data_IF_406101423148
#
_entry.id   IF_406101423148
#
_cell.length_a   1.000
_cell.length_b   1.000
_cell.length_c   1.000
_cell.angle_alpha   90.00
_cell.angle_beta   90.00
_cell.angle_gamma   90.00
#
_symmetry.space_group_name_H-M   'P 1'
#
loop_
_entity.id
_entity.type
_entity.pdbx_description
1 polymer ?
#
# COMPACT_ATOMS: atom_id res chain seq x y z
N UNK A 1 22.64 -29.71 -10.43
CA UNK A 1 22.60 -27.93 -10.59
C UNK A 1 23.18 -27.86 -9.37
N UNK A 2 24.15 -26.73 -9.25
CA UNK A 2 24.61 -26.30 -8.09
C UNK A 2 23.39 -25.44 -7.37
N UNK A 3 23.08 -25.61 -6.22
CA UNK A 3 22.08 -24.52 -5.98
C UNK A 3 22.67 -22.91 -5.32
N UNK A 4 22.34 -22.32 -6.05
CA UNK A 4 23.24 -21.18 -5.63
C UNK A 4 22.21 -20.27 -4.94
N UNK A 5 22.69 -19.88 -3.25
CA UNK A 5 21.89 -19.29 -2.29
C UNK A 5 21.04 -17.95 -3.26
N UNK A 6 19.84 -17.42 -2.62
CA UNK A 6 19.36 -16.29 -2.79
C UNK A 6 20.13 -14.78 -2.19
N UNK A 7 20.87 -15.23 -0.97
CA UNK A 7 21.56 -14.68 -0.18
C UNK A 7 23.52 -14.24 -0.93
N UNK A 8 23.91 -13.46 -0.96
CA UNK A 8 25.52 -13.28 -1.53
C UNK A 8 26.30 -12.52 -0.20
N UNK A 9 27.38 -12.65 -0.87
CA UNK A 9 28.00 -11.75 0.30
C UNK A 9 28.37 -10.58 0.33
N UNK A 10 27.38 -9.93 -0.46
CA UNK A 10 27.52 -8.22 -1.13
C UNK A 10 26.29 -8.17 0.02
N UNK A 11 24.96 -9.36 0.07
CA UNK A 11 23.85 -8.92 0.91
C UNK A 11 24.52 -8.71 2.42
N UNK A 12 25.33 -9.90 2.72
CA UNK A 12 25.70 -10.69 4.39
C UNK A 12 26.32 -8.90 4.65
N UNK A 13 27.52 -8.43 3.61
CA UNK A 13 28.46 -7.30 4.03
C UNK A 13 27.52 -6.14 4.44
N UNK A 14 26.69 -6.17 3.41
CA UNK A 14 25.70 -4.91 3.72
C UNK A 14 24.47 -4.94 4.94
N UNK A 15 23.73 -6.22 5.20
CA UNK A 15 23.47 -6.00 6.22
C UNK A 15 23.82 -5.61 7.62
N UNK A 16 25.14 -6.63 7.46
CA UNK A 16 25.60 -6.70 8.71
C UNK A 16 26.34 -5.41 9.09
N UNK A 17 26.32 -4.40 8.01
CA UNK A 17 26.84 -3.12 8.07
C UNK A 17 26.04 -2.12 8.89
N UNK A 18 24.52 -2.52 8.27
CA UNK A 18 23.66 -1.70 9.02
C UNK A 18 23.35 -2.29 10.85
N UNK A 19 23.42 -3.52 10.95
CA UNK A 19 23.22 -4.29 11.84
C UNK A 19 24.24 -3.09 13.52
N UNK A 20 25.59 -2.89 12.56
CA UNK A 20 26.85 -2.78 13.07
C UNK A 20 26.47 -0.69 13.26
N UNK A 21 26.16 -0.56 12.51
CA UNK A 21 25.55 1.00 12.27
C UNK A 21 24.67 1.82 12.24
N UNK A 22 23.31 1.41 12.12
CA UNK A 22 21.80 1.91 12.70
C UNK A 22 21.70 1.67 14.02
N UNK A 23 20.54 3.00 14.47
CA UNK A 23 20.17 2.87 15.11
C UNK A 23 19.26 1.43 15.79
N UNK A 24 19.09 0.93 16.92
CA UNK A 24 18.41 -0.32 17.11
C UNK A 24 17.12 -0.19 16.61
N UNK A 25 15.96 0.97 16.88
CA UNK A 25 15.05 1.41 15.90
C UNK A 25 14.82 1.76 15.06
N UNK A 26 16.13 1.18 14.27
CA UNK A 26 15.75 1.66 12.53
C UNK A 26 14.76 0.20 11.98
N UNK A 27 14.59 1.32 10.95
CA UNK A 27 13.38 0.42 9.96
C UNK A 27 13.76 0.12 8.99
N UNK A 28 14.00 -1.02 8.02
CA UNK A 28 14.15 -1.39 6.53
C UNK A 28 13.28 -1.21 5.98
N UNK A 29 13.05 -0.74 4.72
CA UNK A 29 11.78 -0.52 3.94
C UNK A 29 12.61 -0.99 2.52
N UNK A 30 11.71 -1.94 2.25
CA UNK A 30 11.93 -3.17 0.57
C UNK A 30 10.79 -3.30 -0.14
N UNK A 31 10.84 -4.18 -0.56
CA UNK A 31 9.83 -4.87 -1.74
C UNK A 31 10.19 -6.46 -0.42
N UNK A 32 9.41 -7.15 -0.59
CA UNK A 32 8.84 -8.22 0.30
C UNK A 32 9.78 -9.36 0.67
N UNK A 33 10.46 -9.69 -0.62
CA UNK A 33 11.51 -10.96 -0.96
C UNK A 33 12.54 -11.75 0.03
N UNK A 34 12.74 -10.12 0.51
CA UNK A 34 13.85 -10.35 1.60
C UNK A 34 14.36 -10.04 3.14
N UNK A 35 12.64 -9.19 3.13
CA UNK A 35 12.09 -8.71 4.45
C UNK A 35 12.64 -9.67 5.70
N UNK A 36 12.43 -11.28 5.43
CA UNK A 36 13.47 -11.96 6.51
C UNK A 36 14.37 -12.14 6.52
N UNK A 37 15.06 -11.59 6.14
CA UNK A 37 16.74 -11.75 5.98
C UNK A 37 17.11 -10.25 6.51
N UNK A 38 16.42 -9.12 6.49
CA UNK A 38 16.78 -8.41 7.07
C UNK A 38 16.44 -8.26 8.43
N UNK A 39 15.50 -8.93 8.80
CA UNK A 39 15.34 -9.13 9.98
C UNK A 39 16.49 -9.98 11.39
N UNK A 40 16.79 -11.23 10.43
CA UNK A 40 18.06 -12.37 10.69
C UNK A 40 19.18 -11.43 10.89
N UNK A 41 19.77 -10.43 9.76
CA UNK A 41 20.73 -10.36 9.45
C UNK A 41 21.46 -9.05 9.85
N UNK A 42 20.56 -8.30 9.77
CA UNK A 42 20.48 -6.67 10.46
C UNK A 42 19.68 -6.70 11.93
N UNK A 43 19.02 -7.57 12.31
CA UNK A 43 18.75 -7.00 13.40
C UNK A 43 17.72 -5.88 13.65
N UNK A 44 16.71 -5.57 12.75
CA UNK A 44 15.98 -4.17 12.40
C UNK A 44 14.89 -4.95 11.81
N UNK A 45 13.77 -3.68 12.11
CA UNK A 45 12.30 -4.00 11.80
C UNK A 45 12.33 -3.57 10.25
N UNK A 46 11.38 -4.72 9.87
CA UNK A 46 11.16 -4.37 8.56
C UNK A 46 9.32 -3.84 8.07
N UNK A 47 9.14 -3.17 7.24
CA UNK A 47 8.49 -2.56 6.79
C UNK A 47 6.78 -3.53 6.12
N UNK A 48 7.61 -4.50 5.16
CA UNK A 48 7.36 -5.57 4.55
C UNK A 48 8.03 -6.52 4.09
N UNK A 49 7.85 -8.14 4.71
CA UNK A 49 8.34 -9.17 4.11
C UNK A 49 7.00 -10.02 3.94
N UNK A 50 7.46 -11.12 3.59
CA UNK A 50 6.78 -12.59 3.18
C UNK A 50 5.46 -12.84 4.09
N UNK A 51 5.24 -12.51 5.32
CA UNK A 51 4.35 -12.49 6.62
C UNK A 51 3.21 -11.15 5.87
N UNK A 52 3.72 -10.36 5.18
CA UNK A 52 2.44 -9.05 5.02
C UNK A 52 2.25 -8.90 3.04
N UNK A 53 3.05 -9.91 2.33
CA UNK A 53 2.74 -10.16 0.89
C UNK A 53 1.15 -9.70 0.16
N UNK A 54 0.39 -10.11 1.29
CA UNK A 54 -0.84 -9.62 0.64
C UNK A 54 -1.97 -9.00 1.27
N UNK A 55 -1.07 -7.75 1.94
CA UNK A 55 -1.52 -6.65 2.71
C UNK A 55 -1.47 -5.44 2.12
N UNK A 56 -2.16 -4.03 2.61
CA UNK A 56 -2.10 -2.83 2.27
C UNK A 56 -0.44 -2.53 1.78
N UNK A 57 0.13 -3.12 2.80
CA UNK A 57 1.94 -2.98 2.66
C UNK A 57 2.54 -3.06 0.99
N UNK A 58 2.08 -4.42 0.35
CA UNK A 58 1.99 -4.20 -0.75
C UNK A 58 2.10 -3.15 -2.22
N UNK A 59 0.75 -2.16 -1.76
CA UNK A 59 0.27 -1.85 -2.37
C UNK A 59 1.09 -0.30 -2.02
N UNK A 60 1.38 -0.16 -0.80
CA UNK A 60 2.13 1.14 -0.57
C UNK A 60 3.73 1.44 -0.88
N UNK A 61 4.38 0.22 -1.03
CA UNK A 61 5.53 0.17 -0.84
C UNK A 61 6.01 0.11 -2.41
N UNK A 62 4.91 -0.97 -3.44
CA UNK A 62 4.85 -1.06 -4.46
C UNK A 62 4.80 0.74 -5.28
N UNK A 63 3.99 1.03 -4.40
CA UNK A 63 3.85 2.97 -5.21
C UNK A 63 5.09 3.66 -5.14
N UNK A 64 5.67 3.38 -4.03
CA UNK A 64 6.96 4.09 -3.60
C UNK A 64 8.05 3.59 -4.87
N UNK A 65 8.10 2.28 -4.92
CA UNK A 65 8.59 2.02 -6.68
C UNK A 65 8.02 2.75 -8.09
N UNK A 66 7.09 3.14 -8.10
CA UNK A 66 6.19 3.38 -9.28
C UNK A 66 6.58 4.89 -9.35
N UNK A 67 6.56 5.45 -8.17
CA UNK A 67 6.20 6.99 -7.89
C UNK A 67 7.66 7.76 -9.06
N UNK A 68 7.16 8.94 -9.72
CA UNK A 68 8.38 9.69 -9.96
C UNK A 68 8.13 10.92 -8.97
N UNK A 69 7.34 11.70 -8.22
CA UNK A 69 6.95 11.95 -7.12
C UNK A 69 7.78 11.71 -5.81
N UNK A 70 9.05 12.39 -5.62
CA UNK A 70 10.03 11.93 -4.52
C UNK A 70 9.46 12.30 -2.72
N UNK A 71 8.30 13.35 -3.20
CA UNK A 71 7.60 13.80 -1.57
C UNK A 71 6.75 12.62 -1.64
N UNK A 72 5.87 12.41 -2.45
CA UNK A 72 5.20 11.52 -2.52
C UNK A 72 5.78 10.37 -1.72
N UNK A 73 6.89 9.86 -2.80
CA UNK A 73 7.10 8.67 -2.07
C UNK A 73 7.95 8.81 -0.79
N UNK A 74 8.45 9.88 -0.28
CA UNK A 74 8.63 10.22 1.54
C UNK A 74 7.63 9.84 2.27
N UNK A 75 6.43 10.93 1.82
CA UNK A 75 5.23 10.34 2.40
C UNK A 75 4.50 9.39 2.67
N UNK A 76 4.54 8.74 1.88
CA UNK A 76 4.63 6.69 1.94
C UNK A 76 5.38 6.36 3.19
N UNK A 77 6.28 6.16 2.62
CA UNK A 77 7.52 5.64 3.84
C UNK A 77 7.44 6.37 5.35
N UNK A 78 7.25 7.67 5.06
CA UNK A 78 6.75 8.33 6.72
C UNK A 78 5.98 7.86 7.77
N UNK A 79 4.60 6.97 6.57
CA UNK A 79 3.65 6.48 7.00
C UNK A 79 3.84 5.57 7.38
N UNK A 80 4.39 4.50 6.80
CA UNK A 80 4.70 3.23 6.81
C UNK A 80 5.36 2.99 7.99
N UNK A 81 6.36 3.89 8.43
CA UNK A 81 7.76 3.88 9.60
C UNK A 81 6.87 4.47 11.05
N UNK A 82 5.88 4.97 11.15
CA UNK A 82 5.21 5.52 11.46
C UNK A 82 4.42 4.75 12.66
N UNK A 83 3.31 4.31 11.73
CA UNK A 83 2.40 3.32 11.86
C UNK A 83 1.76 1.85 11.36
N UNK A 84 2.80 1.75 9.94
CA UNK A 84 2.70 0.34 9.06
C UNK A 84 1.50 0.58 8.25
N UNK A 85 0.44 -0.39 8.62
CA UNK A 85 -0.97 0.09 7.88
C UNK A 85 -1.90 0.55 9.35
N UNK A 86 -2.03 1.03 10.15
CA UNK A 86 -2.95 1.66 11.20
C UNK A 86 -3.30 2.52 10.49
N UNK A 87 -2.53 3.85 10.04
CA UNK A 87 -2.90 4.65 8.91
C UNK A 87 -4.16 4.33 8.59
N UNK A 88 -4.42 3.76 7.48
CA UNK A 88 -5.47 3.26 6.58
C UNK A 88 -6.27 2.46 7.03
N UNK A 89 -5.49 1.83 7.99
CA UNK A 89 -6.88 0.98 9.14
C UNK A 89 -7.55 1.80 9.65
N UNK A 90 -7.14 3.01 10.41
CA UNK A 90 -7.96 3.69 11.26
C UNK A 90 -9.06 4.54 10.42
N UNK A 91 -8.56 5.19 9.30
CA UNK A 91 -9.77 5.86 7.74
C UNK A 91 -10.58 4.68 7.32
N UNK A 92 -10.53 3.12 7.21
CA UNK A 92 -11.36 2.34 6.78
C UNK A 92 -12.18 1.87 8.01
N UNK A 93 -11.64 1.95 9.18
CA UNK A 93 -12.26 1.97 10.48
C UNK A 93 -13.72 2.78 10.58
N UNK A 94 -13.46 3.84 9.81
CA UNK A 94 -14.42 5.33 9.87
C UNK A 94 -15.28 5.31 8.84
N UNK A 95 -14.93 5.07 7.30
CA UNK A 95 -15.27 5.18 6.33
C UNK A 95 -15.69 3.72 5.83
N UNK A 96 -15.62 3.09 6.61
CA UNK A 96 -15.87 0.89 5.65
C UNK A 96 -16.06 1.13 4.29
N UNK A 97 -15.34 1.29 3.70
CA UNK A 97 -15.38 1.77 2.12
C UNK A 97 -13.60 1.10 1.56
N UNK A 98 -13.40 0.12 1.35
CA UNK A 98 -11.55 0.26 1.31
C UNK A 98 -10.79 1.31 0.00
N UNK A 99 -11.82 1.22 -1.21
CA UNK A 99 -11.58 2.59 -2.56
C UNK A 99 -11.72 4.25 -1.34
N UNK A 100 -12.24 4.33 -0.43
CA UNK A 100 -12.22 5.89 -0.08
C UNK A 100 -11.47 5.72 0.95
N UNK A 101 -11.05 4.62 2.10
CA UNK A 101 -10.10 4.79 2.63
C UNK A 101 -8.47 5.04 1.80
N UNK A 102 -8.12 4.31 0.69
CA UNK A 102 -7.22 4.63 0.07
C UNK A 102 -7.64 5.88 -0.41
N UNK A 103 -7.97 6.87 -1.12
CA UNK A 103 -8.46 8.07 -1.76
C UNK A 103 -8.19 9.10 -0.43
N UNK A 104 -8.72 9.00 0.91
CA UNK A 104 -8.48 9.57 1.83
C UNK A 104 -6.67 9.57 1.96
N UNK A 105 -6.07 8.54 2.25
CA UNK A 105 -4.89 7.93 2.66
C UNK A 105 -4.34 8.49 1.56
N UNK A 106 -4.79 9.07 0.23
CA UNK A 106 -3.68 9.58 -0.67
C UNK A 106 -3.84 11.42 -0.48
N UNK A 107 -4.67 11.49 -0.04
CA UNK A 107 -5.20 13.07 -0.07
C UNK A 107 -4.74 13.55 1.56
N UNK A 108 -4.38 12.79 2.23
CA UNK A 108 -3.44 12.82 3.66
C UNK A 108 -2.26 13.62 3.20
N UNK A 109 -1.56 12.01 2.54
CA UNK A 109 -0.26 12.23 2.24
C UNK A 109 0.21 13.34 1.58
N UNK A 110 -0.65 14.31 0.75
CA UNK A 110 0.06 15.41 -0.25
C UNK A 110 -0.08 16.68 0.22
N UNK A 111 -0.56 16.65 2.21
CA UNK A 111 -0.97 18.10 2.39
C UNK A 111 -0.26 17.98 3.68
N UNK A 112 0.03 19.28 4.09
CA UNK A 112 0.16 19.36 5.34
C UNK A 112 -0.39 19.31 6.36
N UNK A 113 0.02 18.99 7.58
CA UNK A 113 -0.01 18.53 8.84
C UNK A 113 -1.25 19.04 9.58
N UNK A 114 -1.41 20.28 9.15
CA UNK A 114 -2.57 21.04 9.30
C UNK A 114 -4.09 20.73 8.39
N UNK A 115 -3.69 20.82 7.37
CA UNK A 115 -4.90 21.02 5.97
C UNK A 115 -4.99 19.25 6.37
N UNK A 116 -4.60 18.27 6.67
CA UNK A 116 -4.72 17.08 6.83
C UNK A 116 -5.65 17.09 8.09
N UNK A 117 -5.33 17.86 9.33
CA UNK A 117 -5.82 17.54 10.61
C UNK A 117 -7.67 18.12 9.84
N UNK A 118 -7.77 19.34 9.06
CA UNK A 118 -9.25 19.99 8.64
C UNK A 118 -9.88 18.70 7.79
N UNK A 119 -8.75 18.02 6.84
CA UNK A 119 -9.80 17.12 6.19
C UNK A 119 -10.07 16.20 6.83
N UNK A 120 -9.68 15.41 8.24
CA UNK A 120 -9.95 14.03 9.22
C UNK A 120 -10.75 14.87 9.89
N UNK A 121 -11.06 15.78 10.51
CA UNK A 121 -11.92 16.48 11.13
C UNK A 121 -13.46 16.70 10.31
N UNK A 122 -13.61 16.42 8.88
CA UNK A 122 -14.52 16.27 8.25
C UNK A 122 -15.09 14.95 8.34
N UNK A 123 -14.74 13.74 8.91
CA UNK A 123 -14.85 12.52 8.72
C UNK A 123 -14.92 11.80 10.36
N UNK A 124 -14.33 12.31 11.33
CA UNK A 124 -13.93 12.09 12.53
C UNK A 124 -13.67 13.23 13.38
N UNK A 125 -13.50 12.67 15.05
CA UNK A 125 -13.44 13.37 15.91
C UNK A 125 -12.11 14.01 16.08
N UNK A 126 -11.95 15.26 16.94
CA UNK A 126 -10.62 15.49 17.36
C UNK A 126 -9.62 14.55 17.94
N UNK A 127 -10.02 13.77 19.08
CA UNK A 127 -9.21 12.89 19.38
C UNK A 127 -8.84 11.64 18.39
N UNK A 128 -9.76 11.08 17.82
CA UNK A 128 -9.20 10.04 16.73
C UNK A 128 -8.82 10.90 15.48
N UNK A 129 -8.70 12.02 15.24
CA UNK A 129 -7.97 13.20 13.91
C UNK A 129 -6.60 13.04 14.86
N UNK A 130 -6.43 13.59 15.67
CA UNK A 130 -4.95 13.17 16.70
C UNK A 130 -3.81 12.10 16.26
N UNK A 131 -5.05 10.63 17.04
CA UNK A 131 -4.32 9.84 16.53
C UNK A 131 -3.74 9.18 15.10
N UNK A 132 -4.79 9.25 14.36
CA UNK A 132 -4.61 9.28 12.94
C UNK A 132 -2.79 10.06 12.45
N UNK A 133 -3.19 11.47 12.38
CA UNK A 133 -1.88 12.44 12.39
C UNK A 133 -0.63 11.73 12.85
N UNK A 134 -0.79 10.92 13.81
CA UNK A 134 0.87 10.81 14.14
C UNK A 134 1.04 9.75 13.61
N UNK A 135 0.26 9.03 12.98
CA UNK A 135 1.07 7.70 11.94
C UNK A 135 1.26 8.55 10.42
N UNK A 136 0.72 9.81 10.34
CA UNK A 136 1.12 10.17 8.95
C UNK A 136 2.35 10.98 9.40
N UNK A 137 2.23 11.71 10.34
CA UNK A 137 3.30 12.93 11.03
C UNK A 137 4.14 12.98 12.16
N UNK A 138 4.80 12.15 12.87
CA UNK A 138 5.39 10.87 13.31
C UNK A 138 6.92 11.95 12.94
N UNK A 139 7.01 11.59 14.25
CA UNK A 139 9.22 11.25 13.92
C UNK A 139 9.53 10.18 13.63
N UNK A 140 9.27 9.34 12.55
CA UNK A 140 10.11 8.19 12.30
C UNK A 140 11.37 8.08 12.14
N UNK A 141 11.82 6.72 13.13
CA UNK A 141 13.45 5.97 13.59
C UNK A 141 14.01 6.59 12.05
N UNK A 142 15.23 6.22 12.33
CA UNK A 142 16.15 5.99 11.17
C UNK A 142 16.25 5.19 10.41
N UNK A 143 15.62 5.07 9.15
CA UNK A 143 15.10 4.05 7.90
C UNK A 143 16.18 4.08 6.71
N UNK A 144 15.97 2.70 6.08
CA UNK A 144 16.75 2.91 5.05
C UNK A 144 16.09 2.24 3.67
N UNK A 145 15.93 2.69 2.92
CA UNK A 145 15.03 2.11 1.45
C UNK A 145 16.10 1.39 0.51
N UNK A 146 15.96 0.00 0.47
CA UNK A 146 16.99 -1.01 0.06
C UNK A 146 16.48 -1.51 -1.24
N UNK A 147 17.12 -1.12 -2.70
CA UNK A 147 16.74 -1.73 -3.59
C UNK A 147 17.85 -2.72 -4.08
N UNK A 148 17.49 -3.77 -4.94
CA UNK A 148 18.22 -4.61 -5.57
C UNK A 148 18.26 -5.25 -6.43
N UNK A 149 19.12 -5.79 -7.65
CA UNK A 149 18.96 -5.92 -8.82
C UNK A 149 17.86 -6.75 -9.41
N UNK A 150 17.38 -7.51 -8.73
CA UNK A 150 16.57 -8.83 -9.01
C UNK A 150 14.74 -8.34 -8.76
N UNK A 151 14.67 -7.01 -8.19
CA UNK A 151 13.58 -6.29 -8.44
C UNK A 151 13.21 -5.45 -9.78
N UNK A 152 14.36 -5.33 -10.58
CA UNK A 152 14.12 -4.93 -11.83
C UNK A 152 13.56 -5.95 -13.05
N UNK A 153 13.54 -7.18 -12.40
CA UNK A 153 12.84 -8.73 -13.02
C UNK A 153 11.29 -8.97 -12.58
N UNK A 154 11.52 -8.11 -11.31
CA UNK A 154 9.95 -8.46 -10.81
C UNK A 154 9.25 -7.12 -11.16
N UNK A 155 9.66 -6.05 -11.84
CA UNK A 155 8.84 -4.86 -11.70
C UNK A 155 7.01 -4.83 -12.49
N UNK A 156 6.44 -6.09 -13.17
CA UNK A 156 5.51 -6.15 -13.35
C UNK A 156 4.63 -6.87 -12.35
N UNK A 157 6.04 -7.67 -11.22
CA UNK A 157 4.79 -7.65 -9.66
C UNK A 157 4.50 -6.59 -8.93
N UNK A 158 5.87 -5.73 -8.20
CA UNK A 158 5.43 -4.65 -7.80
C UNK A 158 4.81 -3.24 -8.59
N UNK A 159 4.87 -3.24 -9.72
CA UNK A 159 3.96 -2.55 -10.19
C UNK A 159 2.72 -2.78 -10.53
N UNK A 160 2.03 -4.13 -10.64
CA UNK A 160 0.94 -4.54 -10.29
C UNK A 160 -0.01 -4.15 -9.12
N UNK A 161 0.86 -4.30 -7.86
CA UNK A 161 0.11 -3.82 -6.68
C UNK A 161 0.59 -2.51 -6.43
N UNK A 162 1.01 -1.90 -6.71
CA UNK A 162 1.35 0.09 -6.58
C UNK A 162 0.67 0.48 -7.76
N UNK A 163 0.32 0.12 -8.72
CA UNK A 163 -1.01 0.63 -9.56
C UNK A 163 -2.23 0.07 -9.35
N UNK A 164 -2.48 -0.50 -8.01
CA UNK A 164 -3.90 -1.71 -8.00
C UNK A 164 -5.05 -0.45 -8.14
N UNK A 165 -6.47 -0.73 -9.14
CA UNK A 165 -7.29 -0.35 -9.10
C UNK A 165 -8.26 -0.38 -8.50
N UNK A 166 -8.67 0.48 -6.91
CA UNK A 166 -9.66 -0.23 -5.72
C UNK A 166 -10.69 0.10 -6.63
N UNK A 167 -11.26 1.28 -7.55
CA UNK A 167 -12.73 1.32 -7.98
C UNK A 167 -12.88 -0.26 -8.60
N UNK A 168 -11.97 -0.48 -9.94
CA UNK A 168 -12.54 -1.93 -10.42
C UNK A 168 -12.51 -2.66 -9.67
N UNK A 169 -11.87 -3.07 -9.09
CA UNK A 169 -11.89 -3.91 -7.91
C UNK A 169 -13.44 -4.01 -6.90
N UNK A 170 -13.62 -2.84 -6.52
CA UNK A 170 -14.76 -2.86 -6.02
C UNK A 170 -16.04 -2.92 -7.10
N UNK A 171 -16.28 -2.18 -8.41
CA UNK A 171 -16.67 -2.96 -8.96
C UNK A 171 -16.86 -4.29 -9.65
N UNK A 172 -15.90 -5.12 -9.69
CA UNK A 172 -15.98 -6.58 -9.73
C UNK A 172 -16.65 -7.28 -8.34
N UNK A 173 -16.46 -6.66 -7.37
CA UNK A 173 -17.08 -7.27 -6.43
C UNK A 173 -18.66 -7.14 -6.18
N UNK A 174 -19.19 -6.25 -6.87
CA UNK A 174 -20.87 -5.80 -7.19
C UNK A 174 -20.90 -7.02 -8.88
N UNK A 175 -19.97 -7.05 -9.64
CA UNK A 175 -20.41 -8.02 -10.55
C UNK A 175 -20.39 -9.66 -9.98
N UNK A 176 -19.30 -10.01 -9.52
CA UNK A 176 -19.77 -11.74 -8.56
C UNK A 176 -20.52 -11.97 -8.35
N UNK A 177 -21.55 -12.54 -8.49
CA UNK A 177 -22.77 -13.45 -8.30
C UNK A 177 -24.14 -12.38 -8.65
N UNK A 178 -24.00 -11.19 -9.19
CA UNK A 178 -25.34 -10.61 -9.33
C UNK A 178 -25.51 -11.07 -10.79
N UNK A 179 -26.93 -10.79 -10.93
CA UNK A 179 -27.39 -10.36 -12.18
C UNK A 179 -27.29 -8.49 -12.99
N UNK A 180 -27.42 -8.43 -14.14
CA UNK A 180 -27.22 -7.07 -14.50
C UNK A 180 -28.09 -6.02 -14.50
N UNK A 181 -29.29 -6.36 -13.66
CA UNK A 181 -30.05 -5.37 -13.33
C UNK A 181 -30.05 -4.79 -11.55
N UNK A 182 -29.39 -5.79 -10.56
CA UNK A 182 -28.69 -5.49 -9.51
C UNK A 182 -26.92 -4.93 -9.30
N UNK A 183 -26.31 -5.05 -10.62
CA UNK A 183 -25.15 -4.93 -10.83
C UNK A 183 -25.20 -3.25 -11.25
N UNK A 184 -26.23 -2.46 -12.31
CA UNK A 184 -26.23 -1.60 -12.74
C UNK A 184 -26.80 -0.98 -11.35
N UNK A 185 -27.85 -0.86 -10.75
CA UNK A 185 -28.42 -0.43 -9.61
C UNK A 185 -27.27 -0.35 -8.40
N UNK A 186 -26.72 -1.13 -8.33
CA UNK A 186 -25.38 -1.03 -6.97
C UNK A 186 -24.45 -0.30 -7.72
N UNK A 187 -23.78 0.15 -8.89
CA UNK A 187 -22.68 1.17 -9.88
C UNK A 187 -23.46 2.74 -9.56
N UNK A 188 -25.28 2.72 -9.93
CA UNK A 188 -25.38 4.31 -9.79
C UNK A 188 -24.94 4.82 -8.79
N UNK A 189 -25.93 3.74 -7.20
CA UNK A 189 -26.52 4.21 -5.99
C UNK A 189 -25.05 4.31 -5.47
N UNK A 190 -23.67 3.84 -5.62
CA UNK A 190 -23.00 3.53 -4.89
C UNK A 190 -21.18 4.12 -5.73
N UNK A 191 -21.58 4.43 -6.81
CA UNK A 191 -20.43 4.66 -8.09
C UNK A 191 -21.18 5.66 -9.33
N UNK A 192 -22.17 6.69 -8.67
CA UNK A 192 -22.65 7.48 -9.65
C UNK A 192 -22.41 6.84 -10.72
N UNK A 193 -22.67 5.60 -11.37
CA UNK A 193 -22.45 5.13 -13.23
C UNK A 193 -23.57 5.92 -13.81
N UNK A 194 -23.52 6.10 -14.94
CA UNK A 194 -24.98 6.10 -15.91
C UNK A 194 -25.15 4.85 -16.60
N UNK A 195 -26.53 4.78 -16.52
CA UNK A 195 -27.35 3.10 -16.54
C UNK A 195 -26.38 2.50 -18.17
N UNK A 196 -26.33 3.27 -19.22
CA UNK A 196 -25.74 2.99 -20.01
C UNK A 196 -24.05 2.16 -20.05
N UNK A 197 -23.54 3.09 -18.86
CA UNK A 197 -22.27 2.81 -18.80
C UNK A 197 -22.08 1.41 -17.82
N UNK A 198 -23.01 1.81 -17.14
CA UNK A 198 -22.40 0.48 -16.11
C UNK A 198 -23.16 -1.27 -16.39
N UNK A 199 -24.17 -0.70 -17.39
CA UNK A 199 -24.84 -2.53 -18.36
C UNK A 199 -23.15 -2.47 -19.56
N UNK A 200 -22.52 -1.65 -19.99
CA UNK A 200 -21.49 -2.08 -21.13
C UNK A 200 -20.61 -2.82 -20.15
N UNK A 201 -19.98 -1.96 -19.12
CA UNK A 201 -19.22 -2.30 -18.25
C UNK A 201 -19.71 -3.85 -17.43
N UNK A 202 -20.65 -4.42 -17.41
CA UNK A 202 -21.05 -5.51 -16.89
C UNK A 202 -20.65 -6.94 -18.03
N UNK A 203 -21.33 -6.47 -19.60
CA UNK A 203 -21.24 -6.87 -20.25
C UNK A 203 -19.75 -7.51 -20.86
N UNK A 204 -18.75 -6.48 -20.57
CA UNK A 204 -17.23 -6.74 -20.67
C UNK A 204 -16.64 -7.38 -19.85
N UNK A 205 -16.93 -7.06 -18.51
CA UNK A 205 -16.96 -8.13 -17.17
C UNK A 205 -17.07 -9.68 -17.52
N UNK A 206 -18.60 -9.78 -17.90
CA UNK A 206 -19.17 -11.16 -18.31
C UNK A 206 -18.47 -11.61 -19.27
N UNK A 207 -17.78 -11.21 -20.52
CA UNK A 207 -16.88 -11.65 -21.74
C UNK A 207 -15.64 -11.75 -21.40
N UNK A 208 -15.01 -11.09 -20.30
CA UNK A 208 -13.70 -11.60 -19.55
C UNK A 208 -13.40 -13.02 -18.66
N UNK A 209 -15.15 -13.35 -18.33
CA UNK A 209 -15.17 -14.20 -17.43
C UNK A 209 -15.47 -15.53 -18.16
N UNK A 210 -15.17 -15.76 -19.31
CA UNK A 210 -16.02 -16.91 -20.41
C UNK A 210 -14.28 -17.06 -20.98
N UNK A 211 -13.40 -15.99 -21.04
CA UNK A 211 -12.53 -16.82 -21.47
C UNK A 211 -11.38 -17.55 -20.48
N UNK A 212 -11.35 -18.33 -19.26
CA UNK A 212 -10.97 -18.76 -18.50
C UNK A 212 -11.15 -20.53 -18.11
#
# INVERSE_FOLDING_TARGET
QRYVPSINDAWVGTLTKIDNEAEPDAIINSWWDFGHWFKYWADRKVTFDGASQNKQQAHWIGKTLLTEDEDQAIAILRMLDCGGTKAEAEIYSIVKDTQKSVEITYKILSLSKDDARKELLKITNESHTKEILEYFYCEPPENYYITSGDMVGKSGVWAHFGSWNFERAKIYQYYKGNDVISFVESLKSELNYEDKEAQKLYYELSALSTDR
#
